data_IF_151579900284
#
_entry.id   IF_151579900284
#
_cell.length_a   1.000
_cell.length_b   1.000
_cell.length_c   1.000
_cell.angle_alpha   90.00
_cell.angle_beta   90.00
_cell.angle_gamma   90.00
#
_symmetry.space_group_name_H-M   'P 1'
#
loop_
_entity.id
_entity.type
_entity.pdbx_description
1 polymer ?
#
# COMPACT_ATOMS: atom_id res chain seq x y z
N UNK A 1 12.48 3.63 11.16
CA UNK A 1 11.36 3.12 10.08
C UNK A 1 10.96 4.04 9.23
N UNK A 2 11.01 4.57 8.22
CA UNK A 2 10.30 5.48 7.28
C UNK A 2 9.07 4.83 7.12
N UNK A 3 8.27 6.18 6.58
CA UNK A 3 6.89 5.64 6.13
C UNK A 3 6.16 6.53 5.23
N UNK A 4 5.48 6.93 4.70
CA UNK A 4 5.00 8.01 3.31
C UNK A 4 3.79 8.92 4.54
N UNK A 5 3.42 8.57 5.20
CA UNK A 5 2.64 9.93 6.09
C UNK A 5 2.73 8.52 7.58
N UNK A 6 2.44 9.80 8.80
CA UNK A 6 1.87 9.33 10.15
C UNK A 6 0.20 8.83 9.80
N UNK A 7 0.34 7.50 10.32
CA UNK A 7 -1.41 7.01 10.22
C UNK A 7 -1.50 6.17 8.73
N UNK A 8 -0.74 6.47 7.65
CA UNK A 8 -1.17 5.52 7.11
C UNK A 8 -0.71 4.06 6.55
N UNK A 9 -1.02 3.33 5.96
CA UNK A 9 -1.10 1.85 6.14
C UNK A 9 0.24 1.10 5.84
N UNK A 10 1.22 1.76 5.22
CA UNK A 10 2.73 1.44 5.90
C UNK A 10 3.50 1.96 7.00
N UNK A 11 2.67 2.84 7.64
CA UNK A 11 3.04 3.33 9.42
C UNK A 11 2.54 1.81 9.99
N UNK A 12 1.52 1.53 9.90
CA UNK A 12 0.44 0.81 10.74
C UNK A 12 1.28 -0.29 10.60
N UNK A 13 1.17 -0.90 9.22
CA UNK A 13 1.92 -2.09 9.52
C UNK A 13 3.56 -2.75 9.98
N UNK A 14 4.14 -1.10 9.98
CA UNK A 14 5.67 -1.12 10.44
C UNK A 14 5.54 -1.08 12.34
N UNK A 15 4.82 -0.41 12.71
CA UNK A 15 4.27 -0.52 14.04
C UNK A 15 3.94 -1.53 14.25
N UNK A 16 2.85 -2.81 13.86
CA UNK A 16 2.44 -3.77 13.85
C UNK A 16 3.28 -4.99 13.64
N UNK A 17 4.38 -4.76 12.66
CA UNK A 17 5.21 -5.96 12.71
C UNK A 17 5.99 -5.51 13.81
N UNK A 18 6.28 -4.70 14.43
CA UNK A 18 7.63 -4.00 15.50
C UNK A 18 6.91 -5.58 16.76
N UNK A 19 5.95 -4.92 16.71
CA UNK A 19 5.13 -5.48 18.27
C UNK A 19 4.99 -7.10 18.35
N UNK A 20 5.05 -7.46 16.59
CA UNK A 20 4.57 -9.20 16.58
C UNK A 20 6.27 -9.78 16.88
N UNK A 21 7.34 -8.91 16.39
CA UNK A 21 8.54 -8.99 15.91
C UNK A 21 9.61 -9.08 17.47
N UNK A 22 8.61 -8.66 18.29
CA UNK A 22 9.27 -8.34 19.63
C UNK A 22 10.33 -7.00 19.43
N UNK A 23 10.69 -6.41 18.52
CA UNK A 23 11.43 -5.30 17.97
C UNK A 23 11.18 -3.63 18.18
N UNK A 24 11.85 -2.77 18.38
CA UNK A 24 11.18 -1.31 19.16
C UNK A 24 11.94 -0.68 16.86
N UNK A 25 10.73 0.56 16.74
CA UNK A 25 11.05 1.12 16.16
C UNK A 25 10.96 2.68 16.27
N UNK A 26 11.91 3.53 15.61
CA UNK A 26 11.62 4.93 15.44
C UNK A 26 10.56 5.25 14.09
N UNK A 27 10.12 5.65 14.51
CA UNK A 27 8.77 6.59 13.68
C UNK A 27 9.41 7.17 13.09
N UNK A 28 9.42 7.02 11.49
CA UNK A 28 9.89 8.65 11.08
C UNK A 28 9.12 9.00 9.97
N UNK A 29 7.68 9.48 9.49
CA UNK A 29 7.25 9.53 8.73
C UNK A 29 7.47 10.85 7.37
N UNK A 30 7.94 10.90 6.46
CA UNK A 30 7.37 11.57 5.34
C UNK A 30 6.89 12.12 4.27
N UNK A 31 6.47 12.83 3.52
CA UNK A 31 5.38 13.06 2.55
C UNK A 31 5.81 12.89 1.43
N UNK A 32 4.98 11.62 1.17
CA UNK A 32 4.91 10.40 0.21
C UNK A 32 6.58 9.79 0.31
N UNK A 33 6.57 8.72 -0.08
CA UNK A 33 7.89 7.67 -0.17
C UNK A 33 9.57 8.49 -1.35
N UNK A 34 9.20 9.24 -1.51
CA UNK A 34 10.03 9.69 -2.90
C UNK A 34 11.04 10.39 -1.90
N UNK A 35 10.97 11.10 -1.03
CA UNK A 35 12.18 11.75 -0.33
C UNK A 35 12.69 11.06 0.64
N UNK A 36 12.03 9.67 1.16
CA UNK A 36 12.77 8.82 1.49
C UNK A 36 13.64 7.74 0.93
N UNK A 37 13.41 7.74 0.22
CA UNK A 37 14.21 6.98 -0.90
C UNK A 37 16.10 7.06 -0.67
N UNK A 38 16.53 8.39 -1.06
CA UNK A 38 17.69 8.59 -0.80
C UNK A 38 18.44 8.50 0.60
N UNK A 39 17.39 8.84 1.26
CA UNK A 39 17.87 8.34 2.71
C UNK A 39 17.57 7.00 3.34
N UNK A 40 17.19 6.39 2.61
CA UNK A 40 17.43 4.44 2.65
C UNK A 40 18.50 4.04 1.89
N UNK A 41 18.46 4.73 1.11
CA UNK A 41 19.56 4.24 0.15
C UNK A 41 21.39 5.01 0.26
N UNK A 42 21.33 6.26 1.22
CA UNK A 42 22.23 6.19 1.60
C UNK A 42 22.33 5.68 2.86
N UNK A 43 21.75 5.23 3.67
CA UNK A 43 22.12 4.15 5.20
C UNK A 43 21.55 5.31 6.39
N UNK A 44 21.03 6.61 6.27
CA UNK A 44 20.11 7.46 7.29
C UNK A 44 19.07 6.84 7.42
N UNK A 45 17.93 6.20 7.01
CA UNK A 45 17.02 5.17 7.37
C UNK A 45 17.65 3.54 7.72
N UNK A 46 17.36 3.17 8.45
CA UNK A 46 18.21 1.34 8.43
C UNK A 46 16.87 0.84 7.62
N UNK A 47 15.30 1.22 7.18
CA UNK A 47 14.40 1.30 6.50
C UNK A 47 13.28 1.55 6.48
N UNK A 48 12.19 1.51 5.60
CA UNK A 48 10.80 1.87 5.37
C UNK A 48 9.95 1.01 5.21
N UNK A 49 9.23 1.20 5.53
CA UNK A 49 7.91 0.29 5.20
C UNK A 49 6.70 1.53 4.23
N UNK A 50 6.29 1.02 2.76
CA UNK A 50 6.03 2.02 1.73
C UNK A 50 5.37 0.72 0.99
N UNK A 51 4.49 1.41 -0.41
CA UNK A 51 3.76 0.77 -1.67
C UNK A 51 4.98 0.02 -2.15
N UNK A 52 4.71 -0.95 -2.59
CA UNK A 52 6.00 -1.57 -3.64
C UNK A 52 6.56 -1.00 -4.41
N UNK A 53 5.95 -0.55 -5.33
CA UNK A 53 6.43 -0.02 -6.68
C UNK A 53 7.24 0.97 -5.96
N UNK A 54 7.57 1.54 -5.36
CA UNK A 54 9.04 2.70 -4.96
C UNK A 54 9.78 1.94 -4.86
N UNK A 55 9.69 0.65 -4.99
CA UNK A 55 11.31 -0.10 -4.33
C UNK A 55 11.47 -0.69 -5.68
N UNK A 56 10.68 -1.58 -6.27
CA UNK A 56 11.12 -2.34 -7.25
C UNK A 56 12.00 -2.29 -8.15
N UNK A 57 12.24 -0.89 -9.05
CA UNK A 57 13.64 -0.81 -9.69
C UNK A 57 15.04 -0.82 -8.44
N UNK A 58 14.68 0.17 -7.34
CA UNK A 58 15.74 -0.07 -6.36
C UNK A 58 16.26 -1.27 -6.07
N UNK A 59 15.30 -2.18 -5.77
CA UNK A 59 15.71 -4.04 -5.47
C UNK A 59 16.37 -4.14 -6.63
N UNK A 60 15.61 -4.59 -7.58
CA UNK A 60 16.38 -5.62 -9.25
C UNK A 60 17.78 -4.11 -9.46
N UNK A 61 18.21 -3.16 -9.49
CA UNK A 61 19.41 -2.64 -9.09
C UNK A 61 20.16 -3.27 -8.21
N UNK A 62 19.77 -3.79 -7.29
CA UNK A 62 20.78 -4.13 -6.32
C UNK A 62 21.34 -3.03 -5.19
N UNK A 63 20.08 -2.01 -4.98
CA UNK A 63 20.72 -0.68 -4.48
C UNK A 63 20.45 -0.74 -2.90
N UNK A 64 18.99 -1.54 -2.52
CA UNK A 64 18.23 -1.89 -1.41
C UNK A 64 17.62 -3.68 -1.77
N UNK A 65 17.20 -3.72 -0.07
CA UNK A 65 16.63 -5.03 -0.58
C UNK A 65 15.22 -4.93 0.10
N UNK A 66 14.42 -5.88 -0.35
CA UNK A 66 12.45 -5.87 -0.11
C UNK A 66 12.83 -6.69 0.81
N UNK A 67 12.32 -6.34 1.99
CA UNK A 67 12.60 -7.69 2.94
C UNK A 67 11.15 -8.62 3.01
N UNK A 68 10.30 -8.32 2.89
CA UNK A 68 8.43 -8.89 2.87
C UNK A 68 7.94 -7.89 2.00
N UNK A 69 6.90 -8.57 1.47
CA UNK A 69 5.49 -7.53 1.52
C UNK A 69 4.38 -8.50 1.96
N UNK A 70 3.44 -7.58 2.07
CA UNK A 70 2.42 -7.71 2.57
C UNK A 70 0.45 -8.02 2.10
N UNK A 71 1.57 -8.43 0.68
CA UNK A 71 0.58 -9.16 -0.44
C UNK A 71 -0.20 -10.37 0.17
N UNK A 72 -1.20 -11.24 -0.02
CA UNK A 72 -1.33 -12.55 0.25
C UNK A 72 -0.34 -13.47 -0.32
N UNK A 73 -0.06 -13.08 -2.05
CA UNK A 73 0.74 -14.29 -2.21
C UNK A 73 2.01 -13.35 -2.73
N UNK A 74 3.07 -13.73 -2.72
CA UNK A 74 4.11 -13.27 -3.87
C UNK A 74 3.76 -12.24 -4.56
N UNK A 75 4.41 -11.11 -5.13
CA UNK A 75 4.38 -10.19 -5.99
C UNK A 75 5.01 -10.33 -7.25
N UNK A 76 4.16 -10.25 -8.52
CA UNK A 76 4.81 -10.94 -9.62
C UNK A 76 6.10 -10.13 -10.02
N UNK A 77 5.67 -8.62 -9.45
CA UNK A 77 7.30 -8.06 -10.06
C UNK A 77 8.77 -8.16 -8.94
N UNK A 78 8.14 -9.17 -7.98
CA UNK A 78 9.39 -9.56 -6.58
C UNK A 78 9.36 -11.09 -6.22
N UNK A 79 9.31 -11.86 -7.00
CA UNK A 79 9.20 -13.45 -6.68
C UNK A 79 9.46 -14.00 -6.44
N UNK A 80 11.08 -13.33 -5.99
CA UNK A 80 11.88 -14.06 -4.97
C UNK A 80 11.79 -13.07 -3.84
N UNK A 81 10.89 -12.41 -3.39
CA UNK A 81 10.73 -11.67 -2.10
C UNK A 81 9.11 -12.17 -1.66
N UNK A 82 9.92 -12.80 -0.34
CA UNK A 82 8.84 -13.73 0.64
C UNK A 82 7.92 -12.20 0.90
N UNK A 83 6.46 -13.39 1.08
CA UNK A 83 5.52 -12.44 1.97
C UNK A 83 5.63 -12.41 3.59
N UNK A 84 4.90 -11.50 4.43
CA UNK A 84 4.62 -11.71 5.74
C UNK A 84 4.33 -12.80 6.10
N UNK A 85 3.13 -13.27 5.49
CA UNK A 85 2.46 -14.55 5.77
C UNK A 85 3.54 -15.74 5.90
N UNK A 86 4.41 -15.81 4.69
CA UNK A 86 5.19 -17.02 4.43
C UNK A 86 6.41 -16.93 5.69
N UNK A 87 6.45 -15.72 6.38
CA UNK A 87 7.47 -15.70 7.47
C UNK A 87 7.00 -15.35 9.13
N UNK A 88 5.45 -16.10 8.78
CA UNK A 88 4.85 -16.24 10.45
C UNK A 88 4.21 -15.22 10.73
N UNK A 89 4.22 -13.72 9.95
CA UNK A 89 3.14 -12.62 10.01
C UNK A 89 2.29 -12.98 9.14
N UNK A 90 1.14 -13.69 9.46
CA UNK A 90 0.33 -14.49 8.68
C UNK A 90 -1.31 -12.93 9.08
N UNK A 91 -1.18 -11.56 9.65
CA UNK A 91 -1.95 -11.08 10.37
C UNK A 91 -1.73 -9.30 9.53
N UNK A 92 0.00 -9.69 8.97
CA UNK A 92 -0.19 -8.32 8.40
C UNK A 92 -0.29 -8.28 6.96
N UNK A 93 -1.61 -8.79 6.61
CA UNK A 93 -2.08 -8.75 5.17
C UNK A 93 -2.66 -7.70 4.88
N UNK A 94 -1.83 -7.22 3.92
CA UNK A 94 -2.82 -5.79 3.41
C UNK A 94 -1.97 -5.55 1.90
N UNK A 95 -3.20 -5.12 1.42
CA UNK A 95 -2.92 -4.97 -0.20
C UNK A 95 -3.31 -3.49 -0.43
N UNK A 96 -2.51 -2.74 -0.91
CA UNK A 96 -3.02 -0.97 -1.28
C UNK A 96 -3.16 -1.31 -2.04
N UNK A 97 -4.42 0.00 -2.29
CA UNK A 97 -4.82 -0.21 -3.71
C UNK A 97 -5.66 1.28 -3.69
N UNK A 98 -5.57 1.97 -4.86
CA UNK A 98 -6.07 3.33 -5.34
C UNK A 98 -7.37 3.29 -6.31
N UNK A 99 -8.27 4.05 -5.81
CA UNK A 99 -9.95 4.32 -5.75
C UNK A 99 -10.50 5.51 -6.58
N UNK A 100 -11.25 5.48 -7.54
CA UNK A 100 -12.05 6.97 -7.64
C UNK A 100 -13.09 7.08 -7.09
N UNK A 101 -13.04 8.65 -6.33
CA UNK A 101 -14.26 8.70 -5.72
C UNK A 101 -15.45 9.99 -6.28
N UNK A 102 -16.51 9.73 -6.11
CA UNK A 102 -17.12 10.79 -6.57
C UNK A 102 -17.72 11.55 -5.32
N UNK A 103 -18.15 12.56 -5.08
CA UNK A 103 -18.99 13.30 -4.07
C UNK A 103 -19.94 12.58 -3.69
N UNK A 104 -20.39 13.12 -2.12
CA UNK A 104 -20.94 11.79 -1.51
C UNK A 104 -22.64 12.34 -1.79
N UNK A 105 -23.06 13.71 -2.62
CA UNK A 105 -24.38 14.11 -3.35
C UNK A 105 -24.39 13.64 -4.41
N UNK A 106 -23.56 13.09 -4.90
CA UNK A 106 -23.22 12.36 -6.70
C UNK A 106 -25.10 11.87 -7.10
N UNK A 107 -25.73 11.82 -7.80
CA UNK A 107 -26.74 10.95 -8.29
C UNK A 107 -26.06 9.56 -8.78
N UNK A 108 -27.07 8.40 -8.78
CA UNK A 108 -26.66 7.17 -8.85
C UNK A 108 -26.58 6.86 -10.27
N UNK A 109 -27.01 7.74 -11.14
CA UNK A 109 -26.82 8.01 -12.72
C UNK A 109 -25.27 8.32 -13.20
N UNK A 110 -24.91 9.53 -12.26
CA UNK A 110 -23.27 10.03 -12.38
C UNK A 110 -22.28 8.95 -12.27
N UNK A 111 -22.94 8.33 -10.89
CA UNK A 111 -21.53 7.29 -10.52
C UNK A 111 -21.38 6.02 -11.45
N UNK A 112 -22.93 5.52 -11.50
CA UNK A 112 -22.74 4.44 -13.17
C UNK A 112 -22.14 4.65 -14.24
N UNK A 113 -22.08 6.06 -15.14
CA UNK A 113 -22.07 6.60 -16.27
C UNK A 113 -20.33 6.26 -15.64
N UNK A 114 -20.03 7.41 -14.56
CA UNK A 114 -18.02 7.23 -14.31
C UNK A 114 -18.12 5.68 -14.40
N UNK A 115 -18.34 5.10 -13.16
CA UNK A 115 -18.03 3.65 -13.43
C UNK A 115 -17.98 2.54 -14.66
N UNK A 116 -18.69 3.08 -15.51
CA UNK A 116 -18.78 2.03 -16.94
C UNK A 116 -17.54 3.21 -18.08
N UNK A 117 -17.34 4.64 -17.93
CA UNK A 117 -16.36 4.90 -18.54
C UNK A 117 -14.94 4.94 -17.69
N UNK A 118 -14.88 4.72 -16.57
CA UNK A 118 -12.95 4.20 -15.88
C UNK A 118 -12.99 2.80 -16.25
N UNK A 119 -14.37 1.77 -16.52
CA UNK A 119 -14.10 0.06 -16.52
C UNK A 119 -13.38 0.01 -18.42
N UNK A 120 -14.33 1.03 -19.21
CA UNK A 120 -13.98 0.94 -20.50
C UNK A 120 -12.39 1.32 -20.44
N UNK A 121 -11.79 2.51 -19.98
CA UNK A 121 -10.35 3.02 -19.75
C UNK A 121 -9.83 2.08 -19.17
N UNK A 122 -9.94 1.56 -18.11
CA UNK A 122 -8.95 -0.07 -17.62
C UNK A 122 -8.78 -0.74 -18.57
N UNK A 123 -9.82 -0.67 -19.52
CA UNK A 123 -9.08 -2.02 -20.80
C UNK A 123 -8.38 -1.24 -22.03
N UNK A 124 -7.80 -0.18 -21.73
CA UNK A 124 -7.01 0.06 -22.62
C UNK A 124 -5.44 0.28 -22.82
N UNK A 125 -4.65 0.01 -23.92
CA UNK A 125 -2.98 -0.21 -23.69
C UNK A 125 -2.35 0.58 -22.63
N UNK A 126 -2.76 2.05 -23.58
CA UNK A 126 -1.89 2.85 -22.62
C UNK A 126 -2.11 2.92 -21.26
N UNK A 127 -3.29 2.68 -20.56
CA UNK A 127 -3.38 2.65 -19.32
C UNK A 127 -2.72 1.81 -18.73
N UNK A 128 -2.60 0.50 -19.31
CA UNK A 128 -2.06 -0.68 -18.89
C UNK A 128 -0.43 -0.26 -19.24
N UNK A 129 0.46 0.43 -19.67
CA UNK A 129 1.48 0.85 -19.86
C UNK A 129 1.80 2.05 -19.16
N UNK A 130 0.85 3.02 -18.63
CA UNK A 130 0.95 3.87 -17.75
C UNK A 130 1.62 2.47 -16.05
N UNK A 131 0.62 1.81 -15.68
CA UNK A 131 0.33 1.50 -14.42
C UNK A 131 1.65 0.38 -14.52
N UNK A 132 1.80 -0.61 -15.07
CA UNK A 132 2.49 -1.72 -15.21
C UNK A 132 4.27 -1.44 -14.87
N UNK A 133 4.92 0.02 -14.83
CA UNK A 133 6.16 0.74 -14.48
C UNK A 133 5.97 0.67 -12.80
N UNK A 134 4.68 0.97 -12.53
CA UNK A 134 4.51 2.05 -10.98
C UNK A 134 4.58 -0.04 -9.92
N UNK A 135 4.79 -1.06 -10.69
CA UNK A 135 4.53 -2.72 -10.50
C UNK A 135 3.09 -2.79 -9.56
N UNK A 136 2.26 -2.13 -9.94
CA UNK A 136 0.61 -2.47 -9.59
C UNK A 136 -0.23 -2.99 -11.01
N UNK A 137 -1.26 -3.70 -9.79
CA UNK A 137 -2.09 -4.22 -10.75
C UNK A 137 -3.46 -3.21 -11.02
N UNK A 138 -3.85 -3.40 -12.27
CA UNK A 138 -4.81 -2.52 -12.57
C UNK A 138 -6.09 -3.91 -12.43
N UNK A 139 -6.95 -3.42 -11.84
CA UNK A 139 -8.07 -4.07 -11.42
C UNK A 139 -9.29 -3.26 -11.41
N UNK A 140 -10.53 -3.71 -12.87
CA UNK A 140 -11.71 -3.15 -12.84
C UNK A 140 -12.90 -3.87 -12.03
N UNK A 141 -13.24 -2.27 -11.07
CA UNK A 141 -14.65 -3.11 -10.08
C UNK A 141 -15.94 -2.15 -10.86
N UNK A 142 -17.09 -2.71 -9.92
CA UNK A 142 -18.33 -2.19 -10.07
C UNK A 142 -18.62 -1.05 -8.58
N UNK A 143 -19.53 -0.63 -8.60
CA UNK A 143 -19.48 0.86 -7.81
C UNK A 143 -19.82 -0.43 -6.23
N UNK A 144 -20.42 -1.85 -6.08
CA UNK A 144 -21.07 -2.20 -5.10
C UNK A 144 -19.38 -3.02 -4.66
N UNK A 145 -18.88 -3.19 -6.05
CA UNK A 145 -17.23 -4.34 -4.91
C UNK A 145 -16.39 -3.01 -4.55
N UNK A 146 -16.14 -1.82 -4.85
CA UNK A 146 -15.30 -0.77 -4.47
C UNK A 146 -15.70 -0.47 -3.48
N UNK A 147 -17.27 -0.07 -2.95
CA UNK A 147 -17.99 -0.15 -1.75
C UNK A 147 -17.56 -0.68 -0.53
N UNK A 148 -17.97 -2.30 -1.08
CA UNK A 148 -17.58 -3.37 -0.18
C UNK A 148 -15.96 -3.70 0.69
N UNK A 149 -14.76 -2.74 -0.68
CA UNK A 149 -13.31 -2.95 -0.35
C UNK A 149 -13.22 -1.97 0.73
N UNK A 150 -13.76 -1.05 0.34
CA UNK A 150 -13.42 0.08 1.03
C UNK A 150 -13.95 0.15 2.85
N UNK A 151 -14.95 -0.64 3.17
CA UNK A 151 -15.47 -0.74 3.84
C UNK A 151 -14.94 -1.64 4.69
N UNK A 152 -14.16 -2.72 4.21
CA UNK A 152 -13.17 -4.11 4.85
C UNK A 152 -11.91 -3.55 4.72
N UNK A 153 -11.04 -2.42 4.50
CA UNK A 153 -10.19 -2.00 4.77
C UNK A 153 -10.42 -0.80 5.77
N UNK A 154 -11.41 -0.03 5.83
CA UNK A 154 -11.68 0.69 6.95
C UNK A 154 -11.70 0.00 8.42
N UNK A 155 -12.00 -1.65 8.71
CA UNK A 155 -12.48 -2.11 9.44
C UNK A 155 -11.00 -2.77 9.87
N UNK A 156 -10.50 -3.01 8.67
CA UNK A 156 -8.78 -3.82 9.04
C UNK A 156 -8.10 -2.43 9.75
N UNK A 157 -8.07 -1.08 9.12
CA UNK A 157 -7.20 -0.66 9.39
C UNK A 157 -8.01 0.10 11.32
N UNK A 158 -8.81 0.36 11.18
CA UNK A 158 -9.77 0.47 12.59
C UNK A 158 -9.12 -0.39 13.89
N UNK A 159 -8.92 -1.61 13.34
CA UNK A 159 -8.25 -2.29 14.08
C UNK A 159 -6.81 -2.64 14.28
N UNK A 160 -6.12 -1.91 13.40
CA UNK A 160 -4.36 -2.32 13.33
C UNK A 160 -4.33 -0.20 13.84
N UNK A 161 -4.97 0.67 14.05
CA UNK A 161 -5.03 1.64 14.44
C UNK A 161 -5.13 1.52 16.70
N UNK A 162 -6.57 0.73 16.74
CA UNK A 162 -6.51 0.54 18.16
C UNK A 162 -5.26 -0.83 18.68
N UNK A 163 -5.10 -1.77 18.43
CA UNK A 163 -3.71 -2.32 18.33
C UNK A 163 -2.36 -1.71 18.34
N UNK A 164 -2.35 -0.43 17.81
CA UNK A 164 -1.04 0.43 18.07
C UNK A 164 -1.57 1.46 19.17
N UNK A 165 -2.52 1.79 19.30
CA UNK A 165 -3.15 3.02 20.76
C UNK A 165 -2.41 4.24 19.33
N UNK A 166 -2.70 4.32 18.36
CA UNK A 166 -2.15 5.33 17.03
C UNK A 166 -3.62 6.16 17.55
N UNK A 167 -2.89 7.91 17.21
CA UNK A 167 -3.99 8.85 17.48
C UNK A 167 -3.01 9.84 16.22
N UNK A 168 -3.42 10.47 15.25
CA UNK A 168 -3.05 11.47 14.60
C UNK A 168 -3.24 12.11 15.23
N UNK A 169 -1.96 13.39 15.61
CA UNK A 169 -1.57 14.64 16.31
C UNK A 169 -2.82 15.56 14.86
N UNK A 170 -3.85 15.90 15.90
CA UNK A 170 -5.01 16.94 15.52
C UNK A 170 -4.23 18.83 15.54
#
# INVERSE_FOLDING_TARGET
MGNPAAGSMPHLLAGRLAILGGFQITNVPFAGSGPAIPQVMGGQLAGMSSPLGDWVQHHKGGKIRILATSGPDRAVFTPDVPTYREQGFGELLVREWFGFFAPAGASEAVKQNLNAALRLAMGQQDIRDFVTPLAANLEASTNAEHARRLADDSEMARRLVAALCFKADS
#
